data_IF_033357618754
#
_entry.id   IF_033357618754
#
_cell.length_a   1.000
_cell.length_b   1.000
_cell.length_c   1.000
_cell.angle_alpha   90.00
_cell.angle_beta   90.00
_cell.angle_gamma   90.00
#
_symmetry.space_group_name_H-M   'P 1'
#
loop_
_entity.id
_entity.type
_entity.pdbx_description
1 polymer ?
#
# COMPACT_ATOMS: atom_id res chain seq x y z
N UNK A 1 -8.48 2.16 0.83
CA UNK A 1 -8.16 3.62 0.51
C UNK A 1 -6.79 3.29 0.13
N UNK A 2 -6.85 3.71 -1.44
CA UNK A 2 -5.42 4.42 -2.06
C UNK A 2 -4.86 5.41 -2.50
N UNK A 3 -3.71 6.13 -1.81
CA UNK A 3 -3.58 7.39 -2.28
C UNK A 3 -1.87 7.93 -2.52
N UNK A 4 -1.64 8.73 -3.37
CA UNK A 4 -0.41 9.22 -2.98
C UNK A 4 -0.16 10.02 -2.22
N UNK A 5 1.25 10.40 -2.17
CA UNK A 5 2.62 11.51 -1.38
C UNK A 5 2.97 11.94 -2.15
N UNK A 6 3.04 12.71 -2.36
CA UNK A 6 3.82 14.42 -3.31
C UNK A 6 3.92 13.67 -4.43
N UNK A 7 2.99 13.07 -5.48
CA UNK A 7 2.65 12.35 -6.34
C UNK A 7 3.32 11.05 -6.30
N UNK A 8 3.82 10.36 -5.38
CA UNK A 8 4.06 9.40 -5.50
C UNK A 8 3.09 7.69 -5.06
N UNK A 9 2.94 7.22 -5.84
CA UNK A 9 1.94 6.16 -5.59
C UNK A 9 2.60 4.73 -5.70
N UNK A 10 1.19 4.54 -4.37
CA UNK A 10 1.92 2.69 -4.03
C UNK A 10 1.97 1.65 -5.78
N UNK A 11 2.91 0.77 -5.39
CA UNK A 11 3.30 -0.16 -6.40
C UNK A 11 2.48 -1.16 -6.18
N UNK A 12 1.51 -1.97 -6.50
CA UNK A 12 0.71 -3.55 -5.94
C UNK A 12 0.66 -3.99 -6.57
N UNK A 13 1.20 -5.40 -6.92
CA UNK A 13 1.45 -6.35 -7.87
C UNK A 13 -0.50 -6.84 -7.78
N UNK A 14 -0.63 -7.00 -9.12
CA UNK A 14 -2.09 -7.73 -9.31
C UNK A 14 -2.75 -8.83 -8.55
N UNK A 15 -1.51 -9.75 -7.91
CA UNK A 15 -2.05 -10.65 -6.97
C UNK A 15 -2.26 -10.50 -5.93
N UNK A 16 -1.92 -9.34 -5.59
CA UNK A 16 -1.80 -8.65 -4.24
C UNK A 16 -3.53 -8.24 -3.61
N UNK A 17 -4.24 -9.02 -2.17
CA UNK A 17 -5.15 -8.97 -2.09
C UNK A 17 -4.83 -7.47 -1.06
N UNK A 18 -5.59 -6.22 -1.42
CA UNK A 18 -5.32 -4.88 -0.33
C UNK A 18 -7.84 -4.99 -0.33
N UNK A 19 -7.48 -5.10 0.76
CA UNK A 19 -8.81 -5.10 1.72
C UNK A 19 -9.54 -3.49 1.48
N UNK A 20 -10.96 -2.99 1.23
CA UNK A 20 -11.23 -2.06 1.04
C UNK A 20 -10.96 -0.73 1.69
N UNK A 21 -10.98 -1.27 3.44
CA UNK A 21 -10.83 -0.44 4.40
C UNK A 21 -9.64 -0.19 4.85
N UNK A 22 -8.62 -1.07 4.45
CA UNK A 22 -7.51 -0.60 4.47
C UNK A 22 -6.27 0.23 3.56
N UNK A 23 -5.52 1.16 4.14
CA UNK A 23 -4.90 2.65 4.01
C UNK A 23 -3.63 2.23 3.73
N UNK A 24 -3.52 2.66 2.04
CA UNK A 24 -2.16 2.23 1.72
C UNK A 24 -1.10 3.75 1.23
N UNK A 25 -0.44 4.18 1.48
CA UNK A 25 -0.43 5.66 1.07
C UNK A 25 0.97 5.98 0.93
N UNK A 26 1.53 6.55 -0.01
CA UNK A 26 2.91 7.34 -0.44
C UNK A 26 3.99 6.10 -1.22
N UNK A 27 5.33 6.09 -0.40
CA UNK A 27 6.24 4.96 -1.12
C UNK A 27 6.24 3.79 -0.96
N UNK A 28 5.15 3.36 -1.12
CA UNK A 28 4.79 1.61 -1.22
C UNK A 28 4.62 0.80 -1.76
N UNK A 29 5.85 -0.54 -1.42
CA UNK A 29 5.61 -1.39 -2.83
C UNK A 29 5.25 -2.91 -2.24
N UNK A 30 4.04 -3.59 -2.49
CA UNK A 30 3.80 -4.56 -2.47
C UNK A 30 3.59 -5.67 -3.41
N UNK A 31 4.27 -6.73 -2.95
CA UNK A 31 4.38 -7.98 -4.00
C UNK A 31 3.59 -8.97 -4.27
N UNK A 32 4.28 -9.45 -4.97
CA UNK A 32 2.72 -10.61 -5.12
C UNK A 32 2.59 -11.87 -3.81
N UNK A 33 1.17 -12.11 -3.83
CA UNK A 33 0.77 -12.89 -3.19
C UNK A 33 0.78 -12.44 -1.71
N UNK A 34 0.93 -11.28 -1.69
CA UNK A 34 0.56 -10.93 0.22
C UNK A 34 -0.84 -10.14 -0.03
N UNK A 35 -0.89 -9.52 1.26
CA UNK A 35 -2.22 -9.28 1.72
C UNK A 35 -2.74 -8.87 2.78
N UNK A 36 -3.54 -7.18 2.78
CA UNK A 36 -3.83 -6.46 3.48
C UNK A 36 -4.80 -6.32 4.10
N UNK A 37 -5.07 -6.59 4.93
CA UNK A 37 -6.39 -6.52 5.79
C UNK A 37 -7.19 -5.62 6.38
N UNK A 38 -8.70 -5.53 6.54
CA UNK A 38 -9.13 -4.90 7.14
C UNK A 38 -8.67 -3.95 8.41
N UNK A 39 -8.74 -2.53 8.03
CA UNK A 39 -8.19 -1.45 8.92
C UNK A 39 -6.57 -1.65 9.38
N UNK A 40 -5.81 -2.48 8.41
CA UNK A 40 -4.47 -1.44 8.33
C UNK A 40 -3.83 -0.48 7.74
N UNK A 41 -2.96 0.34 8.29
CA UNK A 41 -2.44 1.26 7.70
C UNK A 41 -1.41 1.04 7.34
N UNK A 42 -0.54 1.23 6.22
CA UNK A 42 0.59 1.63 5.39
C UNK A 42 0.95 2.56 4.90
N UNK A 43 1.83 3.45 5.58
CA UNK A 43 2.11 4.94 5.22
C UNK A 43 3.55 4.96 4.97
N UNK A 44 3.56 5.12 3.89
CA UNK A 44 5.35 5.55 3.51
C UNK A 44 5.37 7.21 3.13
N UNK A 45 5.20 7.90 3.94
CA UNK A 45 5.15 9.61 3.38
C UNK A 45 6.76 9.95 3.86
N UNK A 46 7.09 9.39 5.21
CA UNK A 46 8.82 9.59 5.33
C UNK A 46 9.80 8.50 4.14
N UNK A 47 9.73 7.65 4.98
CA UNK A 47 10.60 6.56 4.14
C UNK A 47 9.90 5.47 3.33
N UNK A 48 10.54 4.69 2.60
CA UNK A 48 9.98 3.68 1.82
C UNK A 48 9.39 2.82 2.49
N UNK A 49 8.18 1.91 2.20
CA UNK A 49 7.69 -0.03 2.61
C UNK A 49 7.69 -0.33 1.24
N UNK A 50 8.54 -1.71 1.52
CA UNK A 50 8.50 -2.31 0.90
C UNK A 50 8.09 -4.26 1.89
N UNK A 51 6.84 -4.93 0.89
CA UNK A 51 6.20 -6.29 1.68
C UNK A 51 6.14 -7.13 0.37
#
# INVERSE_FOLDING_TARGET
MIRPFRGVWPRIAETAFVEETAVVVGDVEIGEHSSIWFHAVVRADVHFIRI
#
